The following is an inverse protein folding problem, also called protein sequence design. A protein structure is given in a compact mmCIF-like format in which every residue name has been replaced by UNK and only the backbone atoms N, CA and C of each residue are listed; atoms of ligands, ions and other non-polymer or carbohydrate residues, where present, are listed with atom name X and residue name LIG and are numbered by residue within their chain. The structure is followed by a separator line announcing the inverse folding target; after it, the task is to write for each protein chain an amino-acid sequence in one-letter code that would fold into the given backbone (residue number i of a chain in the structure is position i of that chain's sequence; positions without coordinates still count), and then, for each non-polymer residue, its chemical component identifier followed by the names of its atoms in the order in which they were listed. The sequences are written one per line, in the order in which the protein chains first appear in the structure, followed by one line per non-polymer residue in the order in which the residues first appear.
data_IF_598001802910
#
_entry.id   IF_598001802910
#
_cell.length_a   1.000
_cell.length_b   1.000
_cell.length_c   1.000
_cell.angle_alpha   90.00
_cell.angle_beta   90.00
_cell.angle_gamma   90.00
#
_symmetry.space_group_name_H-M   'P 1'
#
loop_
_entity.id
_entity.type
_entity.pdbx_description
1 polymer ?
#
# COMPACT_ATOMS: atom_id res chain seq x y z
N UNK A 1 -12.06 21.84 -2.47
CA UNK A 1 -11.59 22.75 -0.93
C UNK A 1 -13.78 22.87 -0.90
N UNK A 2 -14.23 23.66 -1.25
CA UNK A 2 -16.11 23.80 -0.97
C UNK A 2 -16.60 22.54 -0.72
N UNK A 3 -16.10 21.80 -1.72
CA UNK A 3 -17.12 20.41 -1.14
C UNK A 3 -17.09 19.40 -0.57
N UNK A 4 -15.49 19.21 0.05
CA UNK A 4 -15.41 18.64 1.06
C UNK A 4 -15.53 19.32 2.41
N UNK A 5 -15.31 20.60 2.65
CA UNK A 5 -16.10 21.74 4.24
C UNK A 5 -17.37 21.10 4.29
N UNK A 6 -18.10 21.31 3.10
CA UNK A 6 -19.37 21.14 3.21
C UNK A 6 -20.17 19.71 3.33
N UNK A 7 -19.36 18.76 3.24
CA UNK A 7 -19.53 17.46 3.86
C UNK A 7 -19.27 16.92 4.85
N UNK A 8 -18.06 17.86 5.50
CA UNK A 8 -18.06 17.85 6.79
C UNK A 8 -18.77 18.35 7.98
N UNK A 9 -19.20 19.84 7.53
CA UNK A 9 -19.93 20.65 7.95
C UNK A 9 -21.43 20.35 8.28
N UNK A 10 -21.98 19.62 7.94
CA UNK A 10 -23.40 18.66 7.96
C UNK A 10 -23.67 17.65 9.40
N UNK A 11 -22.36 17.03 9.44
CA UNK A 11 -22.66 16.51 10.94
C UNK A 11 -21.50 16.13 11.65
N UNK A 12 -21.99 17.23 12.86
CA UNK A 12 -21.41 17.58 14.08
C UNK A 12 -20.57 16.90 14.33
N UNK A 13 -19.21 16.08 13.80
CA UNK A 13 -18.08 15.65 14.10
C UNK A 13 -17.12 16.23 15.02
N UNK A 14 -16.98 15.53 16.62
CA UNK A 14 -16.02 16.14 16.91
C UNK A 14 -14.76 16.89 15.98
N UNK A 15 -13.85 18.02 16.27
CA UNK A 15 -12.91 18.39 15.17
C UNK A 15 -12.01 17.45 15.07
N UNK A 16 -11.71 16.80 15.93
CA UNK A 16 -10.41 15.70 15.98
C UNK A 16 -10.98 14.09 15.49
N UNK A 17 -12.28 14.02 15.13
CA UNK A 17 -12.58 12.99 14.22
C UNK A 17 -12.72 13.56 12.64
N UNK A 18 -12.44 14.19 12.32
CA UNK A 18 -12.48 15.39 11.06
C UNK A 18 -11.05 15.36 10.55
N UNK A 19 -10.43 15.79 11.19
CA UNK A 19 -8.66 15.69 11.03
C UNK A 19 -8.13 14.31 10.92
N UNK A 20 -8.42 13.35 11.47
CA UNK A 20 -8.41 11.91 11.82
C UNK A 20 -8.97 11.51 10.21
N UNK A 21 -10.16 11.64 9.70
CA UNK A 21 -11.08 11.62 8.34
C UNK A 21 -9.83 11.90 8.05
N UNK A 22 -9.63 13.11 7.44
CA UNK A 22 -8.80 13.78 6.61
C UNK A 22 -7.49 13.70 6.75
N UNK A 23 -6.59 12.82 7.30
CA UNK A 23 -5.32 12.25 7.18
C UNK A 23 -5.39 11.07 6.78
N UNK A 24 -6.65 10.16 7.12
CA UNK A 24 -6.91 8.69 6.62
C UNK A 24 -7.13 9.07 4.70
N UNK A 25 -7.53 9.72 4.33
CA UNK A 25 -8.09 10.51 3.45
C UNK A 25 -6.74 10.42 2.40
N UNK A 26 -5.54 11.08 3.10
CA UNK A 26 -4.41 11.74 2.60
C UNK A 26 -3.47 10.39 2.63
N UNK A 27 -3.15 9.41 3.66
CA UNK A 27 -2.70 8.03 3.59
C UNK A 27 -3.16 6.80 2.35
N UNK A 28 -4.89 6.83 2.17
CA UNK A 28 -5.24 6.25 1.09
C UNK A 28 -4.97 6.86 -0.52
N UNK A 29 -4.63 8.26 -0.65
CA UNK A 29 -4.58 8.79 -1.89
C UNK A 29 -2.97 7.97 -2.15
N UNK A 30 -1.43 8.31 -0.95
CA UNK A 30 -0.78 7.91 -1.20
C UNK A 30 -0.49 6.73 -1.49
N UNK A 31 -1.29 5.82 -1.66
CA UNK A 31 -1.58 4.63 -1.84
C UNK A 31 -1.94 4.32 -3.56
N UNK A 32 -2.54 5.09 -4.13
CA UNK A 32 -3.26 5.36 -5.17
C UNK A 32 -2.22 6.13 -6.09
N UNK A 33 -1.38 7.16 -5.20
CA UNK A 33 -0.04 7.52 -6.54
C UNK A 33 0.68 6.11 -6.30
N UNK A 34 0.84 5.97 -5.38
CA UNK A 34 2.14 4.53 -5.71
C UNK A 34 1.53 3.55 -6.28
N UNK A 35 0.93 3.08 -6.69
CA UNK A 35 0.19 2.12 -7.69
C UNK A 35 0.55 3.23 -9.00
N UNK A 36 0.11 4.43 -9.17
CA UNK A 36 0.10 4.77 -10.38
C UNK A 36 1.13 5.00 -10.87
N UNK A 37 2.50 5.64 -9.92
CA UNK A 37 4.15 4.97 -10.19
C UNK A 37 4.57 4.08 -10.70
N UNK A 38 3.98 2.90 -9.56
CA UNK A 38 4.83 1.82 -10.74
C UNK A 38 3.98 0.90 -11.44
N UNK A 39 2.69 1.84 -12.07
CA UNK A 39 2.09 1.03 -13.93
C UNK A 39 2.71 1.92 -14.51
N UNK A 40 3.51 3.30 -14.38
CA UNK A 40 4.10 4.07 -15.40
C UNK A 40 5.53 3.54 -15.56
N UNK A 41 5.94 2.98 -14.16
CA UNK A 41 7.00 2.49 -14.82
C UNK A 41 6.97 0.84 -15.61
N UNK A 42 6.42 0.39 -15.30
CA UNK A 42 5.71 -0.63 -15.77
C UNK A 42 5.17 -0.72 -17.45
N UNK A 43 4.93 0.11 -17.57
CA UNK A 43 4.25 0.60 -19.00
C UNK A 43 6.10 1.50 -20.04
N UNK A 44 7.18 1.75 -19.18
CA UNK A 44 8.62 2.15 -19.84
C UNK A 44 9.12 0.62 -20.71
N UNK A 45 9.17 -0.27 -19.49
CA UNK A 45 9.78 -1.61 -19.55
C UNK A 45 8.54 -2.37 -20.10
N UNK A 46 7.53 -2.37 -21.03
CA UNK A 46 6.96 -2.93 -21.96
C UNK A 46 7.66 -4.07 -22.65
N UNK A 47 8.41 -4.03 -22.96
CA UNK A 47 9.00 -4.99 -24.20
C UNK A 47 9.50 -6.11 -23.22
N UNK A 48 9.87 -5.63 -21.72
CA UNK A 48 10.21 -6.54 -20.89
C UNK A 48 9.11 -7.61 -20.92
N UNK A 49 9.54 -9.04 -20.64
CA UNK A 49 8.56 -9.82 -20.20
C UNK A 49 8.22 -9.68 -18.68
N UNK A 50 7.41 -9.54 -17.60
CA UNK A 50 7.70 -9.52 -16.17
C UNK A 50 7.73 -11.08 -15.90
N UNK A 51 8.93 -10.91 -14.53
CA UNK A 51 9.39 -12.18 -14.62
C UNK A 51 8.43 -12.48 -12.89
N UNK A 52 8.15 -13.92 -13.15
CA UNK A 52 6.72 -14.47 -12.18
C UNK A 52 6.97 -13.87 -10.84
N UNK A 53 8.39 -13.24 -9.88
CA UNK A 53 8.23 -12.86 -8.83
C UNK A 53 7.71 -11.71 -8.80
N UNK A 54 7.73 -10.68 -9.99
CA UNK A 54 7.17 -8.97 -10.19
C UNK A 54 5.46 -9.36 -10.24
N UNK A 55 4.74 -10.60 -10.76
CA UNK A 55 3.86 -10.68 -10.87
C UNK A 55 2.90 -11.06 -9.21
N UNK A 56 4.08 -11.68 -8.68
CA UNK A 56 3.76 -12.26 -7.12
C UNK A 56 3.55 -11.15 -6.21
N UNK A 57 4.91 -9.91 -6.28
CA UNK A 57 5.02 -9.06 -5.55
C UNK A 57 3.36 -8.02 -5.88
N UNK A 58 3.29 -8.00 -7.30
CA UNK A 58 2.18 -7.30 -7.63
C UNK A 58 0.88 -7.42 -6.54
N UNK A 59 0.52 -9.24 -6.76
CA UNK A 59 0.00 -9.91 -5.81
C UNK A 59 -0.45 -9.55 -4.64
N UNK A 60 0.49 -9.50 -3.98
CA UNK A 60 0.93 -9.27 -2.90
C UNK A 60 0.62 -7.79 -2.25
N UNK A 61 1.09 -6.69 -3.13
CA UNK A 61 0.67 -5.16 -2.83
C UNK A 61 -1.26 -5.12 -3.05
N UNK A 62 -1.42 -5.99 -3.93
CA UNK A 62 -3.04 -5.32 -3.93
C UNK A 62 -3.44 -6.32 -3.10
N UNK A 63 -3.18 -7.92 -2.64
CA UNK A 63 -3.81 -7.94 -1.08
C UNK A 63 -3.69 -7.12 0.16
N UNK A 64 -2.85 -6.06 0.02
CA UNK A 64 -2.58 -5.50 0.93
C UNK A 64 -3.82 -4.26 0.76
N UNK A 65 -4.19 -4.08 0.16
CA UNK A 65 -5.18 -2.67 -0.66
C UNK A 65 -6.52 -3.64 -0.15
N UNK A 66 -6.62 -4.57 -0.69
CA UNK A 66 -8.00 -5.70 -0.53
C UNK A 66 -8.09 -5.06 1.13
N UNK A 67 -7.27 -6.03 2.17
CA UNK A 67 -7.07 -6.22 3.59
C UNK A 67 -7.48 -5.12 4.41
N UNK A 68 -6.42 -3.73 3.93
CA UNK A 68 -6.96 -2.51 4.33
C UNK A 68 -8.34 -1.49 3.79
N UNK A 69 -8.87 -2.28 2.74
CA UNK A 69 -10.12 -2.19 2.74
C UNK A 69 -11.44 -2.47 4.21
N UNK A 70 -11.20 -3.55 4.32
CA UNK A 70 -11.84 -3.92 5.25
C UNK A 70 -11.56 -3.62 6.79
N UNK A 71 -10.00 -3.55 7.26
CA UNK A 71 -9.88 -2.25 7.86
C UNK A 71 -10.73 -1.16 8.24
N UNK A 72 -10.60 -0.52 7.13
CA UNK A 72 -11.18 0.71 6.90
C UNK A 72 -12.98 0.53 7.12
N UNK A 73 -13.40 0.16 6.63
CA UNK A 73 -14.64 -0.66 7.08
C UNK A 73 -15.07 -0.57 8.67
N UNK A 74 -14.20 -1.35 9.07
CA UNK A 74 -14.55 -1.70 10.63
C UNK A 74 -13.97 -0.52 11.76
N UNK A 75 -13.38 0.67 11.00
CA UNK A 75 -13.00 1.88 12.13
C UNK A 75 -13.44 2.59 12.83
N UNK A 76 -14.72 2.68 12.71
CA UNK A 76 -15.81 2.72 13.04
C UNK A 76 -17.07 2.15 14.05
N UNK A 77 -17.01 0.77 14.14
CA UNK A 77 -17.73 0.30 14.15
C UNK A 77 -17.45 -1.16 14.99
N UNK A 78 -16.80 -1.51 14.73
CA UNK A 78 -15.74 -2.90 15.26
C UNK A 78 -14.17 -2.71 15.45
N UNK A 79 -13.59 -2.47 16.54
CA UNK A 79 -12.42 -1.76 16.42
C UNK A 79 -11.31 -3.39 16.61
N UNK A 80 -11.80 -4.31 17.16
CA UNK A 80 -10.98 -5.78 17.05
C UNK A 80 -10.85 -6.08 15.38
N UNK A 81 -11.83 -6.21 14.84
CA UNK A 81 -11.99 -6.70 13.41
C UNK A 81 -10.92 -6.02 12.95
N UNK A 82 -11.35 -4.04 12.72
CA UNK A 82 -10.53 -3.41 12.39
C UNK A 82 -9.02 -3.72 12.35
N UNK A 83 -8.87 -3.70 14.44
CA UNK A 83 -6.84 -4.24 14.48
C UNK A 83 -6.56 -5.23 13.66
N UNK A 84 -7.34 -6.67 14.02
CA UNK A 84 -7.39 -8.21 13.18
C UNK A 84 -6.66 -7.47 11.45
N UNK A 85 -7.76 -7.17 10.75
CA UNK A 85 -7.25 -6.64 9.69
C UNK A 85 -5.72 -5.81 9.22
N UNK A 86 -6.21 -4.70 10.32
CA UNK A 86 -4.40 -4.01 10.27
C UNK A 86 -3.43 -4.75 10.09
N UNK A 87 -3.82 -5.79 11.26
CA UNK A 87 -2.39 -7.05 11.25
C UNK A 87 -2.15 -7.56 10.12
N UNK A 88 -3.00 -8.14 9.76
CA UNK A 88 -3.03 -8.80 8.01
C UNK A 88 -2.19 -8.10 7.11
N UNK A 89 -2.12 -7.06 6.91
CA UNK A 89 -1.70 -6.21 6.13
C UNK A 89 0.12 -5.87 6.14
N UNK A 90 0.23 -6.03 7.29
CA UNK A 90 1.42 -5.98 7.77
C UNK A 90 2.32 -7.19 7.62
N UNK A 91 1.64 -8.71 8.24
CA UNK A 91 2.11 -9.90 7.43
C UNK A 91 2.17 -10.12 5.99
N UNK A 92 1.02 -9.99 5.27
CA UNK A 92 1.07 -9.50 3.84
C UNK A 92 2.56 -8.62 2.71
N UNK A 93 2.73 -7.45 4.03
CA UNK A 93 3.40 -6.48 3.45
C UNK A 93 5.36 -7.23 3.35
N UNK A 94 5.29 -7.76 4.62
CA UNK A 94 6.27 -8.42 4.68
C UNK A 94 6.53 -9.71 4.22
N UNK A 95 5.67 -10.74 3.44
CA UNK A 95 5.73 -11.23 2.33
C UNK A 95 6.18 -11.35 1.17
N UNK A 96 5.77 -9.45 0.75
CA UNK A 96 5.70 -8.66 -0.26
C UNK A 96 7.59 -8.10 -0.26
N UNK A 97 8.01 -7.79 0.81
CA UNK A 97 9.40 -7.20 0.64
C UNK A 97 10.10 -9.17 0.89
N UNK A 98 10.01 -9.97 1.01
CA UNK A 98 10.90 -11.14 0.92
C UNK A 98 10.91 -11.40 -0.39
N UNK A 99 9.11 -11.33 -1.34
CA UNK A 99 9.95 -11.48 -2.57
C UNK A 99 10.80 -10.59 -3.73
N UNK A 100 10.09 -9.61 -3.21
CA UNK A 100 11.50 -8.48 -3.51
C UNK A 100 12.65 -8.32 -2.87
N UNK A 101 13.29 -9.12 -2.06
CA UNK A 101 14.40 -9.73 -1.65
C UNK A 101 15.12 -10.57 -2.48
N UNK A 102 14.28 -11.87 -2.93
CA UNK A 102 14.53 -12.51 -3.74
C UNK A 102 15.11 -12.37 -5.06
N UNK A 103 14.13 -11.49 -5.44
CA UNK A 103 14.40 -10.72 -6.91
C UNK A 103 15.51 -10.03 -7.51
N UNK A 104 16.14 -9.15 -5.68
CA UNK A 104 17.32 -8.69 -5.88
C UNK A 104 18.76 -9.61 -5.92
N UNK A 105 18.42 -10.44 -5.43
CA UNK A 105 19.12 -11.81 -5.52
C UNK A 105 19.85 -12.78 -6.79
N UNK A 106 18.19 -12.91 -7.42
CA UNK A 106 17.84 -13.37 -8.60
C UNK A 106 19.11 -12.49 -9.81
N UNK A 107 18.66 -11.22 -9.69
CA UNK A 107 18.99 -10.09 -10.60
C UNK A 107 20.79 -9.83 -10.57
N UNK A 108 20.69 -9.35 -9.46
CA UNK A 108 21.89 -9.30 -9.12
C UNK A 108 23.18 -10.31 -9.05
N UNK A 109 22.58 -11.49 -8.40
CA UNK A 109 23.94 -12.81 -8.78
C UNK A 109 23.46 -13.54 -10.08
N UNK A 110 22.22 -13.18 -10.74
CA UNK A 110 21.97 -13.90 -12.17
C UNK A 110 23.20 -13.29 -13.07
N UNK A 111 23.75 -14.33 -13.86
CA UNK A 111 24.26 -13.47 -15.36
C UNK A 111 23.25 -13.38 -16.48
N UNK A 112 22.12 -13.64 -16.14
CA UNK A 112 20.86 -14.04 -17.13
C UNK A 112 20.17 -12.29 -17.39
N UNK A 113 20.93 -11.50 -16.88
CA UNK A 113 20.16 -10.12 -16.96
C UNK A 113 21.52 -8.82 -17.42
N UNK A 114 21.09 -7.98 -18.57
CA UNK A 114 21.98 -7.44 -18.30
C UNK A 114 21.84 -6.23 -17.41
N UNK A 115 22.60 -4.94 -17.31
CA UNK A 115 22.55 -4.63 -16.28
C UNK A 115 21.03 -3.15 -16.47
N UNK A 116 20.94 -2.89 -17.50
CA UNK A 116 19.88 -1.89 -18.04
C UNK A 116 18.38 -3.11 -17.50
N UNK A 117 18.48 -4.43 -17.43
CA UNK A 117 17.14 -5.21 -17.07
C UNK A 117 17.46 -5.29 -16.13
N UNK A 118 18.87 -5.42 -15.30
CA UNK A 118 18.80 -5.32 -13.88
C UNK A 118 18.37 -4.23 -12.94
N UNK A 119 18.70 -2.64 -13.70
CA UNK A 119 18.06 -1.79 -13.25
C UNK A 119 16.46 -1.47 -12.99
N UNK A 120 16.27 -1.97 -14.26
CA UNK A 120 14.66 -2.11 -14.63
C UNK A 120 13.76 -2.51 -13.23
N UNK A 121 14.40 -4.16 -13.38
CA UNK A 121 13.89 -5.17 -12.03
C UNK A 121 13.94 -4.14 -11.07
N UNK A 122 15.07 -3.51 -10.94
CA UNK A 122 15.62 -3.19 -9.51
C UNK A 122 14.54 -1.47 -9.23
N UNK A 123 14.13 -0.92 -10.10
CA UNK A 123 13.29 -0.01 -10.21
C UNK A 123 12.43 -0.16 -9.94
N UNK A 124 10.98 -1.55 -10.78
CA UNK A 124 9.74 -1.70 -10.53
C UNK A 124 9.72 -2.36 -9.65
N UNK A 125 10.49 -3.27 -8.69
CA UNK A 125 10.01 -4.03 -7.62
C UNK A 125 10.20 -2.82 -6.38
N UNK A 126 10.95 -2.06 -6.69
CA UNK A 126 10.92 -0.76 -5.38
C UNK A 126 9.36 -0.25 -5.58
N UNK A 127 8.96 0.14 -6.72
CA UNK A 127 7.57 1.06 -7.15
C UNK A 127 6.41 -0.16 -6.55
N UNK A 128 6.49 -1.28 -7.24
CA UNK A 128 5.42 -2.28 -6.53
C UNK A 128 5.41 -2.33 -5.21
N UNK A 129 6.03 -2.59 -4.26
CA UNK A 129 6.17 -2.53 -2.83
C UNK A 129 5.94 -1.77 -1.91
N UNK A 130 6.19 0.05 -2.97
CA UNK A 130 5.84 0.77 -1.83
C UNK A 130 4.32 0.94 -1.68
N UNK A 131 3.56 0.58 -3.09
CA UNK A 131 2.23 0.12 -2.78
C UNK A 131 1.90 -0.50 -1.00
N UNK A 132 2.44 -1.30 -1.15
CA UNK A 132 2.36 -2.34 0.35
C UNK A 132 2.79 -1.36 1.38
N UNK A 133 3.46 -0.84 1.71
CA UNK A 133 4.42 0.11 2.31
C UNK A 133 3.33 1.13 2.81
N UNK A 134 2.96 2.19 1.87
CA UNK A 134 1.82 2.81 2.11
C UNK A 134 0.51 2.23 2.52
N UNK A 135 0.05 0.93 1.87
CA UNK A 135 -0.93 0.35 2.80
C UNK A 135 -0.73 -0.18 4.31
N UNK A 136 0.54 -0.32 4.47
CA UNK A 136 0.61 -0.83 5.92
C UNK A 136 0.69 0.76 6.81
N UNK A 137 0.99 1.56 6.10
CA UNK A 137 1.36 2.93 6.83
C UNK A 137 -0.07 3.32 7.15
N UNK A 138 -1.23 3.18 6.72
CA UNK A 138 -2.31 3.58 6.64
C UNK A 138 -2.87 2.63 8.26
N UNK A 139 -2.99 1.28 7.56
CA UNK A 139 -2.74 0.39 8.80
C UNK A 139 -2.51 0.47 9.76
N UNK A 140 -1.08 1.46 10.03
CA UNK A 140 -0.79 1.63 11.54
C UNK A 140 -1.43 2.88 11.53
N UNK A 141 -1.78 3.85 10.62
CA UNK A 141 -2.73 4.81 11.15
C UNK A 141 -3.85 4.79 12.07
N UNK A 142 -4.79 3.48 11.22
CA UNK A 142 -5.78 2.90 11.54
C UNK A 142 -5.69 2.23 13.47
N UNK A 143 -4.42 1.51 13.34
CA UNK A 143 -4.20 1.00 14.93
C UNK A 143 -4.48 2.22 15.58
N UNK A 144 -3.64 3.29 15.45
CA UNK A 144 -3.60 4.56 16.38
C UNK A 144 -4.59 4.93 16.64
N UNK A 145 -5.59 5.31 15.74
CA UNK A 145 -6.99 5.82 15.82
C UNK A 145 -7.78 4.85 16.44
N UNK A 146 -7.38 3.06 16.57
CA UNK A 146 -8.44 2.47 17.61
C UNK A 146 -7.53 2.45 18.63
N UNK A 147 -6.43 2.66 19.14
CA UNK A 147 -5.83 2.81 20.40
C UNK A 147 -6.04 3.82 21.14
N UNK A 148 -6.75 4.63 20.27
CA UNK A 148 -6.71 6.87 20.91
C UNK A 148 -8.65 6.77 21.31
N UNK A 149 -8.92 5.78 20.73
CA UNK A 149 -10.91 5.56 21.49
C UNK A 149 -11.30 4.22 21.86
N UNK A 150 -10.49 3.17 21.80
CA UNK A 150 -10.48 2.17 22.85
C UNK A 150 -10.60 2.40 24.51
#
# INVERSE_FOLDING_TARGET
DEFVESVFSKHAYMPQQSQERYQLVIHMDNIIDAAEEAVRVLALGYKNKPLEVIVEMAEKSWMCTDLLQDAIKYIFTDFEKALKYARKVSVVREDARDLKFQLHKKVFRGKEFDPSEGLFYHVISRRITEVAIQAELTADFIRTIVIRYS
#
